data_IF_173960909135
#
_entry.id   IF_173960909135
#
_cell.length_a   1.000
_cell.length_b   1.000
_cell.length_c   1.000
_cell.angle_alpha   90.00
_cell.angle_beta   90.00
_cell.angle_gamma   90.00
#
_symmetry.space_group_name_H-M   'P 1'
#
loop_
_entity.id
_entity.type
_entity.pdbx_description
1 polymer ?
#
# COMPACT_ATOMS: atom_id res chain seq x y z
N UNK A 1 4.94 23.70 1.76
CA UNK A 1 5.89 23.76 3.47
C UNK A 1 5.00 23.50 4.37
N UNK A 2 5.63 22.56 5.13
CA UNK A 2 4.96 22.05 6.63
C UNK A 2 5.60 22.47 7.94
N UNK A 3 5.32 23.25 8.42
CA UNK A 3 5.47 24.13 9.54
C UNK A 3 5.67 22.97 11.03
N UNK A 4 6.38 22.85 11.62
CA UNK A 4 6.61 22.41 13.11
C UNK A 4 7.60 23.27 13.57
N UNK A 5 7.24 22.94 15.26
CA UNK A 5 7.83 23.49 16.21
C UNK A 5 9.09 22.43 17.14
N UNK A 6 10.15 23.03 16.74
CA UNK A 6 11.09 22.24 17.82
C UNK A 6 10.64 21.80 19.53
N UNK A 7 11.05 20.39 19.06
CA UNK A 7 10.89 19.67 20.46
C UNK A 7 9.07 19.21 20.63
N UNK A 8 8.39 19.28 19.74
CA UNK A 8 6.93 18.40 19.09
C UNK A 8 7.03 16.96 18.57
N UNK A 9 6.34 16.68 18.28
CA UNK A 9 5.76 15.47 18.06
C UNK A 9 4.89 15.21 16.74
N UNK A 10 5.14 14.90 15.31
CA UNK A 10 3.63 15.16 14.55
C UNK A 10 3.21 13.69 13.96
N UNK A 11 2.09 13.25 14.11
CA UNK A 11 1.60 12.14 13.62
C UNK A 11 1.05 13.11 12.10
N UNK A 12 2.51 12.91 11.34
CA UNK A 12 1.82 12.78 9.58
C UNK A 12 1.13 11.79 9.14
N UNK A 13 0.45 12.17 7.93
CA UNK A 13 -0.52 11.60 7.33
C UNK A 13 -0.42 11.13 5.98
N UNK A 14 0.38 10.38 5.25
CA UNK A 14 0.64 10.28 4.40
C UNK A 14 -0.18 8.94 3.63
N UNK A 15 -0.57 9.96 2.30
CA UNK A 15 -1.75 9.17 1.21
C UNK A 15 -1.17 8.93 -0.08
N UNK A 16 -0.69 7.72 -0.48
CA UNK A 16 0.11 7.20 -1.88
C UNK A 16 -1.39 7.90 -2.86
N UNK A 17 -1.97 9.41 -3.75
CA UNK A 17 -2.52 9.22 -4.26
C UNK A 17 -1.62 9.29 -5.29
N UNK A 18 -0.99 8.64 -6.31
CA UNK A 18 -0.53 8.24 -6.92
C UNK A 18 -1.37 7.40 -8.06
N UNK A 19 -1.90 7.29 -9.61
CA UNK A 19 -1.68 6.70 -10.19
C UNK A 19 -1.57 5.40 -10.67
N UNK A 20 -0.15 5.52 -10.85
CA UNK A 20 0.78 4.46 -10.90
C UNK A 20 2.57 4.61 -10.59
N UNK A 21 3.11 5.40 -10.40
CA UNK A 21 4.29 5.75 -9.60
C UNK A 21 4.08 5.27 -8.06
N UNK A 22 5.32 4.28 -7.66
CA UNK A 22 5.30 4.29 -5.89
C UNK A 22 6.28 5.21 -6.31
N UNK A 23 6.37 5.99 -4.79
CA UNK A 23 7.42 7.55 -3.91
C UNK A 23 7.76 6.57 -2.94
N UNK A 24 9.11 6.68 -2.61
CA UNK A 24 9.64 6.38 -1.71
C UNK A 24 10.17 7.90 -0.96
N UNK A 25 9.15 8.16 0.12
CA UNK A 25 8.46 9.17 0.75
C UNK A 25 10.12 9.14 2.22
N UNK A 26 10.41 10.40 2.07
CA UNK A 26 12.04 10.62 3.33
C UNK A 26 12.11 11.92 3.55
N UNK A 27 12.22 12.57 4.70
CA UNK A 27 12.59 13.84 5.39
C UNK A 27 13.78 13.73 5.76
N UNK A 28 14.76 14.67 5.42
CA UNK A 28 16.10 14.95 5.62
C UNK A 28 16.68 15.32 7.38
N UNK A 29 17.34 14.20 7.34
CA UNK A 29 17.57 14.07 8.78
C UNK A 29 16.77 13.54 9.99
N UNK A 30 15.47 13.10 9.42
CA UNK A 30 14.33 13.02 10.57
C UNK A 30 14.27 11.52 10.12
N UNK A 31 13.93 10.63 11.46
CA UNK A 31 13.54 9.16 11.28
C UNK A 31 12.11 9.69 11.41
N UNK A 32 11.39 8.14 11.09
CA UNK A 32 9.91 8.07 11.03
C UNK A 32 9.73 6.72 11.80
N UNK A 33 8.47 7.03 12.76
CA UNK A 33 8.02 6.01 13.22
C UNK A 33 6.53 5.77 12.76
N UNK A 34 6.27 4.65 12.18
CA UNK A 34 5.07 3.93 11.74
C UNK A 34 4.43 3.67 12.95
N UNK A 35 3.36 3.55 12.67
CA UNK A 35 2.21 3.42 13.59
C UNK A 35 0.85 2.76 13.61
N UNK A 36 0.53 3.54 11.73
CA UNK A 36 -0.44 2.89 11.59
C UNK A 36 -0.18 2.61 9.95
N UNK A 37 -0.60 1.95 8.79
CA UNK A 37 -0.63 1.03 7.79
C UNK A 37 -2.16 1.17 7.22
N UNK A 38 -2.85 1.59 5.97
CA UNK A 38 -3.73 1.62 5.91
C UNK A 38 -5.41 2.08 6.46
N UNK A 39 -5.31 1.82 7.85
CA UNK A 39 -6.43 2.27 8.55
C UNK A 39 -5.92 1.46 9.74
N UNK A 40 -5.38 0.89 9.65
CA UNK A 40 -4.83 -0.81 11.07
C UNK A 40 -3.59 0.25 11.61
N UNK A 41 -3.49 0.47 13.26
CA UNK A 41 -2.40 0.69 13.51
C UNK A 41 -1.68 -0.36 13.72
N UNK A 42 -0.60 -0.03 14.07
CA UNK A 42 1.01 -1.15 13.86
C UNK A 42 1.58 -1.11 15.28
N UNK A 43 2.13 -2.17 15.90
CA UNK A 43 3.61 -1.94 16.89
C UNK A 43 4.29 -0.82 16.35
N UNK A 44 4.84 -0.12 16.90
CA UNK A 44 5.77 1.34 16.27
C UNK A 44 7.02 1.17 15.60
N UNK A 45 7.40 0.98 14.53
CA UNK A 45 8.44 0.75 13.40
C UNK A 45 9.23 1.60 13.42
N UNK A 46 10.46 1.74 13.32
CA UNK A 46 11.13 3.32 12.93
C UNK A 46 11.89 2.77 11.42
N UNK A 47 11.76 4.23 10.45
CA UNK A 47 12.37 3.72 9.53
C UNK A 47 12.79 5.16 9.22
N UNK A 48 13.67 5.57 8.35
CA UNK A 48 14.53 6.75 7.61
C UNK A 48 14.02 6.70 5.68
N UNK A 49 13.57 5.99 5.51
CA UNK A 49 12.89 5.88 3.93
C UNK A 49 11.25 5.00 4.48
N UNK A 50 10.51 5.27 3.35
CA UNK A 50 9.07 4.74 3.20
C UNK A 50 8.05 4.37 1.64
N UNK A 51 8.44 3.56 0.99
CA UNK A 51 7.97 3.11 -0.06
C UNK A 51 6.33 3.26 0.17
N UNK A 52 5.97 3.88 -0.21
CA UNK A 52 4.40 4.32 -0.54
C UNK A 52 4.08 4.06 -1.94
N UNK A 53 3.39 2.90 -2.32
CA UNK A 53 2.47 2.47 -3.43
C UNK A 53 1.57 3.06 -3.65
N UNK A 54 0.46 3.64 -4.69
CA UNK A 54 -0.31 3.99 -5.27
C UNK A 54 -1.19 3.17 -4.49
N UNK A 55 -2.67 3.96 -3.60
CA UNK A 55 -3.71 3.59 -2.72
C UNK A 55 -2.99 3.27 -1.18
N UNK A 56 -2.17 3.11 -1.09
CA UNK A 56 -1.77 2.95 0.50
C UNK A 56 -1.62 4.31 1.00
N UNK A 57 -2.14 4.31 2.17
CA UNK A 57 -1.43 5.16 3.74
C UNK A 57 -1.04 4.51 4.99
N UNK A 58 0.06 5.46 5.56
CA UNK A 58 0.55 5.39 6.54
C UNK A 58 1.05 6.27 7.41
N UNK A 59 0.36 6.57 8.64
CA UNK A 59 0.36 7.63 9.52
C UNK A 59 2.25 7.26 10.23
N UNK A 60 3.08 8.11 10.33
CA UNK A 60 3.99 8.36 10.58
C UNK A 60 4.30 9.06 11.93
N UNK A 61 5.16 8.96 12.94
CA UNK A 61 5.43 10.30 14.18
C UNK A 61 7.15 10.32 13.62
N UNK A 62 6.65 11.65 13.72
CA UNK A 62 8.21 12.61 13.76
C UNK A 62 8.50 13.33 14.72
N UNK A 63 9.84 13.26 14.99
CA UNK A 63 9.61 14.26 16.00
C UNK A 63 10.87 15.51 15.75
N UNK A 64 10.42 16.71 15.96
CA UNK A 64 11.01 17.64 15.31
C UNK A 64 12.19 18.27 16.40
N UNK A 65 13.21 17.21 16.45
CA UNK A 65 14.04 17.70 17.36
C UNK A 65 15.54 17.74 16.63
N UNK A 66 16.03 18.15 15.49
CA UNK A 66 16.77 18.94 14.74
C UNK A 66 16.96 20.38 15.06
N UNK A 67 18.06 20.84 14.58
CA UNK A 67 18.31 22.34 14.32
C UNK A 67 17.53 23.16 13.71
N UNK A 68 16.88 24.06 14.24
CA UNK A 68 16.03 25.31 13.86
C UNK A 68 16.45 25.67 12.20
N UNK A 69 15.76 24.99 11.01
CA UNK A 69 16.16 24.66 9.91
C UNK A 69 14.99 24.35 9.00
N UNK A 70 15.48 24.41 7.42
CA UNK A 70 14.55 23.77 6.47
C UNK A 70 15.44 22.38 5.93
N UNK A 71 14.29 21.59 5.47
CA UNK A 71 14.89 20.17 5.22
C UNK A 71 14.13 19.69 4.07
N UNK A 72 14.39 18.70 2.98
CA UNK A 72 13.93 18.62 2.30
C UNK A 72 12.97 17.75 2.63
N UNK A 73 11.80 17.83 2.32
CA UNK A 73 10.88 16.16 2.34
C UNK A 73 11.28 15.94 0.51
N UNK A 74 11.25 14.40 0.65
CA UNK A 74 11.43 14.03 -0.90
C UNK A 74 10.56 12.65 -1.07
N UNK A 75 9.89 12.73 -2.35
CA UNK A 75 8.94 11.99 -2.71
C UNK A 75 10.12 11.33 -3.84
N UNK A 76 10.74 10.20 -4.04
CA UNK A 76 11.75 10.19 -4.90
C UNK A 76 10.89 8.84 -5.40
N UNK A 77 10.83 9.07 -6.97
CA UNK A 77 9.70 8.02 -8.33
C UNK A 77 11.13 7.67 -9.26
N UNK A 78 11.26 6.62 -10.24
CA UNK A 78 11.57 6.26 -11.05
C UNK A 78 11.04 7.23 -12.28
N UNK A 79 10.19 7.78 -11.91
CA UNK A 79 9.78 8.88 -13.02
C UNK A 79 10.22 10.19 -12.87
N UNK A 80 9.40 10.82 -11.38
CA UNK A 80 9.44 12.32 -11.48
C UNK A 80 9.57 12.28 -9.74
N UNK A 81 10.50 12.74 -9.00
CA UNK A 81 10.85 13.10 -7.77
C UNK A 81 10.00 14.35 -7.30
N UNK A 82 9.37 14.38 -6.59
CA UNK A 82 8.64 15.31 -5.88
C UNK A 82 9.47 15.93 -4.44
N UNK A 83 9.74 17.62 -4.25
CA UNK A 83 9.83 17.70 -3.37
C UNK A 83 9.01 18.86 -2.08
N UNK A 84 9.08 18.80 -1.45
CA UNK A 84 8.82 19.46 -0.31
C UNK A 84 9.71 20.55 0.90
N UNK A 85 9.38 21.17 1.38
CA UNK A 85 9.97 21.90 2.55
C UNK A 85 9.41 21.87 3.88
N UNK A 86 10.17 21.04 4.99
CA UNK A 86 9.68 20.84 6.52
C UNK A 86 10.31 22.13 7.08
N UNK A 87 10.01 23.13 7.29
CA UNK A 87 10.17 24.41 8.18
C UNK A 87 10.13 24.47 9.48
N UNK A 88 11.29 24.77 10.22
CA UNK A 88 11.14 24.65 11.75
C UNK A 88 10.48 26.22 11.91
N UNK A 89 9.99 26.85 13.19
CA UNK A 89 9.56 27.87 13.18
C UNK A 89 10.66 28.74 13.68
N UNK A 90 10.71 29.30 13.27
CA UNK A 90 12.37 30.42 13.45
C UNK A 90 13.68 30.47 12.12
N UNK A 91 13.16 29.07 11.35
CA UNK A 91 14.14 29.16 10.14
C UNK A 91 13.51 30.29 8.93
N UNK A 92 14.93 30.85 8.43
CA UNK A 92 14.39 31.66 7.20
C UNK A 92 13.39 30.97 6.23
N UNK A 93 12.88 32.15 5.51
CA UNK A 93 11.73 31.65 3.98
C UNK A 93 12.40 31.52 3.11
N UNK A 94 13.35 30.31 2.85
CA UNK A 94 14.36 30.02 1.88
C UNK A 94 14.00 28.46 1.85
N UNK A 95 14.80 27.88 0.73
CA UNK A 95 15.24 26.83 -0.06
C UNK A 95 16.23 26.05 0.94
N UNK A 96 15.35 24.47 1.77
CA UNK A 96 16.67 23.88 2.45
C UNK A 96 18.17 23.49 1.17
N UNK A 97 19.38 23.52 2.23
CA UNK A 97 20.16 23.04 1.90
C UNK A 97 20.51 21.85 2.24
N UNK A 98 20.08 21.28 2.95
CA UNK A 98 19.90 19.73 3.51
C UNK A 98 20.04 18.79 2.52
N UNK A 99 21.21 18.13 2.97
CA UNK A 99 21.66 16.55 2.34
C UNK A 99 20.74 15.31 2.70
N UNK A 100 20.21 14.87 1.72
CA UNK A 100 19.60 13.53 1.72
C UNK A 100 20.37 12.44 1.97
N UNK A 101 20.04 11.40 2.62
CA UNK A 101 20.76 9.95 3.40
C UNK A 101 22.11 10.08 4.50
N UNK A 102 22.42 9.13 4.35
CA UNK A 102 22.49 7.78 3.71
C UNK A 102 21.15 7.67 5.01
N UNK A 103 20.33 6.65 4.21
CA UNK A 103 19.19 5.95 4.82
C UNK A 103 19.65 4.04 5.06
N UNK A 104 19.85 4.04 6.07
CA UNK A 104 20.04 2.72 6.81
C UNK A 104 18.93 2.00 7.43
N UNK A 105 17.74 1.99 7.43
CA UNK A 105 16.86 1.71 8.40
C UNK A 105 15.74 2.12 7.00
N UNK A 106 16.11 0.83 6.14
CA UNK A 106 14.66 0.60 4.87
C UNK A 106 13.65 0.26 5.69
N UNK A 107 12.50 0.64 5.21
CA UNK A 107 10.88 -0.12 5.05
C UNK A 107 11.24 -1.66 5.04
N UNK A 108 10.65 -2.37 5.65
CA UNK A 108 10.30 -3.88 5.56
C UNK A 108 8.90 -4.26 5.97
N UNK A 109 7.61 -4.76 5.54
CA UNK A 109 6.48 -4.44 5.61
C UNK A 109 6.23 -5.78 6.50
N UNK A 110 7.36 -6.81 6.78
CA UNK A 110 7.36 -7.98 6.82
C UNK A 110 7.57 -7.60 8.74
N UNK A 111 7.81 -6.71 9.12
CA UNK A 111 8.33 -5.72 10.49
C UNK A 111 6.97 -5.31 11.27
N UNK A 112 5.85 -4.70 9.92
CA UNK A 112 4.68 -4.61 10.60
C UNK A 112 3.96 -5.82 11.12
N UNK A 113 3.55 -5.20 12.75
CA UNK A 113 2.36 -6.30 13.08
C UNK A 113 1.22 -5.43 13.80
N UNK A 114 -0.46 -5.92 13.55
CA UNK A 114 -1.08 -4.77 13.99
C UNK A 114 -1.08 -4.97 15.68
N UNK A 115 -1.27 -3.46 16.21
CA UNK A 115 -1.35 -2.78 17.42
C UNK A 115 -1.95 -3.58 18.64
N UNK A 116 -3.37 -3.85 18.02
CA UNK A 116 -4.25 -5.06 18.61
C UNK A 116 -4.19 -6.60 18.23
N UNK A 117 -4.09 -7.55 18.98
CA UNK A 117 -4.22 -8.78 18.24
C UNK A 117 -5.22 -9.17 17.39
N UNK A 118 -5.25 -9.20 16.23
CA UNK A 118 -6.42 -9.59 14.98
C UNK A 118 -5.35 -10.98 14.77
N UNK A 119 -5.94 -12.10 14.74
CA UNK A 119 -5.70 -13.68 14.19
C UNK A 119 -5.74 -13.41 13.22
N UNK A 120 -5.00 -13.99 12.41
CA UNK A 120 -5.04 -14.24 11.38
C UNK A 120 -6.13 -14.94 10.95
N UNK A 121 -6.94 -15.36 9.55
CA UNK A 121 -8.14 -16.11 9.72
C UNK A 121 -7.67 -17.60 8.86
N UNK A 122 -8.13 -18.80 9.60
CA UNK A 122 -7.71 -20.14 8.87
C UNK A 122 -6.65 -20.94 10.15
N UNK A 123 -5.81 -22.21 9.79
CA UNK A 123 -4.55 -22.08 10.15
C UNK A 123 -3.53 -22.02 9.79
N UNK A 124 -2.53 -22.28 10.61
CA UNK A 124 -1.40 -22.01 10.86
C UNK A 124 -0.40 -22.25 9.11
N UNK A 125 -0.90 -22.66 8.25
CA UNK A 125 -0.53 -24.02 7.12
C UNK A 125 -0.86 -23.12 5.90
N UNK A 126 -0.22 -22.79 4.67
CA UNK A 126 -0.60 -22.96 3.48
C UNK A 126 -1.20 -23.64 3.15
N UNK A 127 -2.68 -23.11 2.50
CA UNK A 127 -3.94 -23.76 1.52
C UNK A 127 -4.60 -24.64 2.33
N UNK A 128 -4.81 -23.93 3.95
CA UNK A 128 -5.62 -24.43 4.49
C UNK A 128 -6.63 -23.44 5.21
N UNK A 129 -7.10 -22.93 4.12
CA UNK A 129 -8.52 -21.56 4.33
C UNK A 129 -9.83 -22.50 3.75
N UNK A 130 -10.91 -22.05 4.05
CA UNK A 130 -11.94 -22.73 3.47
C UNK A 130 -12.63 -22.86 1.84
N UNK A 131 -11.55 -21.92 0.85
CA UNK A 131 -11.60 -21.10 -0.37
C UNK A 131 -9.78 -21.16 -0.71
N UNK A 132 -9.23 -21.45 -1.48
CA UNK A 132 -8.01 -20.98 -1.93
C UNK A 132 -8.30 -20.79 -3.37
N UNK A 133 -7.88 -19.05 -3.67
CA UNK A 133 -7.68 -18.49 -4.92
C UNK A 133 -6.67 -18.31 -5.17
N UNK A 134 -6.00 -18.98 -6.41
CA UNK A 134 -5.19 -18.45 -6.99
C UNK A 134 -4.89 -17.44 -8.40
N UNK A 135 -4.69 -16.64 -8.29
CA UNK A 135 -4.87 -15.61 -9.31
C UNK A 135 -3.55 -15.08 -9.96
N UNK A 136 -3.58 -15.68 -11.11
CA UNK A 136 -1.95 -15.37 -12.03
C UNK A 136 -2.29 -14.72 -12.74
N UNK A 137 -1.42 -13.35 -12.37
CA UNK A 137 -1.58 -12.25 -13.28
C UNK A 137 -1.17 -12.38 -14.37
N UNK A 138 -1.01 -11.99 -15.80
CA UNK A 138 -0.55 -12.21 -17.07
C UNK A 138 -0.98 -10.82 -17.91
N UNK A 139 -0.38 -9.99 -19.05
CA UNK A 139 -0.41 -9.48 -20.20
C UNK A 139 -0.47 -9.94 -21.26
N UNK A 140 -1.39 -10.13 -22.08
CA UNK A 140 -1.51 -10.04 -23.48
C UNK A 140 -2.33 -9.39 -24.52
N UNK A 141 -2.04 -9.21 -26.03
CA UNK A 141 -3.17 -8.12 -26.64
C UNK A 141 -3.18 -6.71 -25.89
N UNK A 142 -2.11 -6.23 -24.77
CA UNK A 142 -2.33 -4.97 -24.66
C UNK A 142 -3.36 -5.06 -23.53
N UNK A 143 -3.54 -6.03 -23.09
CA UNK A 143 -4.48 -5.99 -21.76
C UNK A 143 -3.87 -6.87 -20.44
N UNK A 144 -3.96 -6.63 -19.58
CA UNK A 144 -3.85 -7.05 -17.87
C UNK A 144 -5.25 -8.34 -18.14
N UNK A 145 -4.79 -9.37 -17.23
CA UNK A 145 -5.50 -10.54 -17.01
C UNK A 145 -5.02 -11.14 -15.36
N UNK A 146 -6.37 -11.47 -14.78
CA UNK A 146 -6.33 -12.90 -13.99
C UNK A 146 -6.53 -14.10 -14.53
N UNK A 147 -5.86 -15.18 -14.63
CA UNK A 147 -6.37 -16.59 -15.37
C UNK A 147 -6.33 -16.40 -16.62
N UNK A 148 -5.95 -15.62 -17.34
CA UNK A 148 -6.38 -15.67 -19.02
C UNK A 148 -7.25 -14.84 -18.95
N UNK A 149 -7.74 -14.57 -18.32
CA UNK A 149 -9.50 -13.72 -18.41
C UNK A 149 -9.27 -11.70 -18.07
N UNK A 150 -9.24 -10.82 -19.21
CA UNK A 150 -9.34 -9.46 -19.17
C UNK A 150 -10.53 -9.17 -18.51
N UNK A 151 -10.48 -8.23 -17.46
CA UNK A 151 -11.88 -7.75 -17.26
C UNK A 151 -12.14 -6.61 -18.05
N UNK A 152 -13.80 -6.69 -18.75
CA UNK A 152 -14.18 -5.60 -19.41
C UNK A 152 -15.51 -5.09 -18.83
N UNK A 153 -16.09 -3.98 -18.42
CA UNK A 153 -16.73 -2.95 -17.95
C UNK A 153 -18.12 -3.82 -18.51
N UNK A 154 -18.91 -4.36 -18.18
CA UNK A 154 -20.35 -5.19 -18.13
C UNK A 154 -21.10 -3.70 -18.29
N UNK A 155 -22.16 -4.05 -19.43
CA UNK A 155 -23.03 -2.93 -19.88
C UNK A 155 -23.93 -2.61 -18.70
N UNK A 156 -24.38 -3.63 -17.63
CA UNK A 156 -24.86 -3.42 -16.59
C UNK A 156 -24.20 -3.67 -15.54
N UNK A 157 -23.99 -2.85 -13.97
CA UNK A 157 -23.31 -2.89 -12.95
C UNK A 157 -23.56 -4.62 -12.54
N UNK A 158 -22.61 -5.09 -12.33
CA UNK A 158 -22.55 -6.36 -11.34
C UNK A 158 -23.21 -6.13 -10.22
N UNK A 159 -23.76 -5.45 -9.43
CA UNK A 159 -24.87 -5.61 -8.37
C UNK A 159 -26.08 -5.15 -9.01
N UNK A 160 -26.24 -4.54 -10.19
CA UNK A 160 -27.65 -4.68 -10.68
C UNK A 160 -27.83 -5.91 -11.48
N UNK A 161 -27.13 -6.53 -11.86
CA UNK A 161 -27.20 -7.85 -12.37
C UNK A 161 -27.77 -8.93 -11.15
N UNK A 162 -27.21 -8.56 -10.16
CA UNK A 162 -27.61 -9.75 -8.82
C UNK A 162 -28.62 -9.47 -8.40
N UNK A 163 -29.41 -8.29 -8.01
CA UNK A 163 -30.53 -7.15 -7.33
C UNK A 163 -31.57 -7.87 -9.36
N UNK A 164 -31.35 -7.87 -9.82
CA UNK A 164 -32.18 -8.48 -11.28
C UNK A 164 -32.11 -9.90 -11.42
N UNK A 165 -31.89 -10.70 -10.33
CA UNK A 165 -31.73 -12.45 -10.81
C UNK A 165 -30.63 -12.82 -10.88
N UNK A 166 -29.60 -12.10 -11.20
CA UNK A 166 -28.58 -13.09 -11.30
C UNK A 166 -27.77 -13.72 -10.03
N UNK A 167 -27.83 -15.13 -9.91
CA UNK A 167 -27.56 -15.36 -9.25
C UNK A 167 -26.20 -16.67 -9.01
N UNK A 168 -25.53 -16.93 -10.09
CA UNK A 168 -24.11 -17.95 -9.85
C UNK A 168 -23.64 -17.13 -11.00
N UNK A 169 -21.91 -17.29 -10.73
CA UNK A 169 -21.38 -16.66 -11.61
C UNK A 169 -21.34 -16.47 -12.83
N UNK A 170 -22.00 -17.41 -13.43
CA UNK A 170 -21.89 -17.80 -15.05
C UNK A 170 -22.55 -17.28 -15.70
N UNK A 171 -24.07 -16.47 -14.73
CA UNK A 171 -25.42 -15.63 -15.06
C UNK A 171 -24.38 -14.14 -15.34
N UNK A 172 -23.56 -14.15 -14.36
CA UNK A 172 -22.89 -12.62 -14.27
C UNK A 172 -21.87 -12.31 -15.47
N UNK A 173 -21.92 -11.13 -16.25
CA UNK A 173 -21.04 -9.82 -16.98
C UNK A 173 -19.73 -9.71 -15.78
N UNK A 174 -19.30 -9.51 -16.61
CA UNK A 174 -17.81 -9.83 -17.29
C UNK A 174 -17.96 -11.68 -17.05
N UNK A 175 -17.69 -12.02 -18.52
CA UNK A 175 -17.60 -13.94 -17.75
C UNK A 175 -16.36 -14.03 -17.69
N UNK A 176 -16.14 -14.73 -16.39
CA UNK A 176 -14.71 -15.66 -16.43
C UNK A 176 -14.17 -14.53 -15.03
N UNK A 177 -14.63 -13.27 -14.82
CA UNK A 177 -14.16 -12.46 -14.14
C UNK A 177 -14.55 -12.26 -12.81
N UNK A 178 -15.73 -13.34 -12.14
CA UNK A 178 -17.02 -13.22 -11.26
C UNK A 178 -16.22 -13.78 -10.62
N UNK A 179 -15.83 -14.25 -9.29
CA UNK A 179 -15.69 -15.23 -8.61
C UNK A 179 -16.61 -15.36 -7.22
N UNK A 180 -17.54 -16.42 -7.11
CA UNK A 180 -18.86 -16.40 -5.68
C UNK A 180 -17.43 -16.82 -4.70
N UNK A 181 -17.73 -16.27 -4.01
CA UNK A 181 -17.36 -16.49 -2.26
C UNK A 181 -18.23 -16.72 -1.16
N UNK A 182 -18.64 -17.78 -0.64
CA UNK A 182 -19.09 -18.41 0.38
C UNK A 182 -19.08 -17.44 1.28
N UNK A 183 -20.19 -17.10 2.28
CA UNK A 183 -20.29 -15.88 3.43
C UNK A 183 -20.03 -17.09 4.47
N UNK A 184 -18.96 -16.03 5.58
CA UNK A 184 -18.65 -16.87 6.78
C UNK A 184 -17.81 -17.92 6.59
N UNK A 185 -16.72 -18.23 5.35
CA UNK A 185 -16.05 -18.46 5.44
C UNK A 185 -14.01 -17.83 5.09
N UNK A 186 -13.70 -18.66 5.69
CA UNK A 186 -12.07 -18.15 5.49
C UNK A 186 -11.57 -18.16 4.16
N UNK A 187 -11.37 -16.87 3.38
CA UNK A 187 -10.18 -17.19 1.69
C UNK A 187 -9.11 -16.62 1.95
N UNK A 188 -8.52 -17.64 1.28
CA UNK A 188 -6.41 -17.39 1.18
C UNK A 188 -6.95 -16.79 -0.48
N UNK A 189 -6.27 -16.08 -1.04
CA UNK A 189 -5.68 -15.48 -2.41
C UNK A 189 -4.46 -15.47 -2.76
N UNK A 190 -3.79 -15.75 -3.34
CA UNK A 190 -2.59 -15.77 -3.94
C UNK A 190 -2.20 -15.23 -5.07
N UNK A 191 -1.37 -14.34 -5.16
CA UNK A 191 -1.01 -13.82 -6.32
C UNK A 191 0.75 -13.62 -6.78
N UNK A 192 0.37 -14.49 -7.49
CA UNK A 192 2.45 -15.40 -7.74
C UNK A 192 2.49 -13.84 -8.71
N UNK A 193 3.97 -13.59 -8.30
CA UNK A 193 4.63 -13.03 -9.34
C UNK A 193 5.24 -13.39 -10.20
N UNK A 194 4.76 -14.07 -11.36
CA UNK A 194 5.27 -14.76 -12.75
C UNK A 194 6.27 -14.21 -13.34
N UNK A 195 6.08 -12.91 -13.48
CA UNK A 195 7.31 -11.80 -14.54
C UNK A 195 6.41 -11.54 -16.05
N UNK A 196 5.04 -12.16 -16.10
CA UNK A 196 4.11 -12.24 -16.87
C UNK A 196 3.27 -10.86 -17.19
N UNK A 197 3.09 -10.54 -15.98
CA UNK A 197 2.69 -9.28 -15.87
C UNK A 197 3.13 -8.12 -16.13
N UNK A 198 3.92 -7.30 -17.07
CA UNK A 198 4.36 -6.22 -17.53
C UNK A 198 4.05 -4.92 -16.57
N UNK A 199 5.44 -4.18 -16.39
CA UNK A 199 5.00 -3.06 -15.12
C UNK A 199 4.90 -3.19 -13.78
N UNK A 200 5.19 -4.34 -12.92
CA UNK A 200 5.24 -4.18 -12.01
C UNK A 200 5.94 -3.67 -11.03
N UNK A 201 5.97 -3.33 -9.73
CA UNK A 201 5.33 -4.11 -9.31
C UNK A 201 3.99 -3.80 -8.93
N UNK A 202 2.90 -4.48 -8.69
CA UNK A 202 1.19 -4.03 -8.48
C UNK A 202 0.80 -4.00 -7.94
N UNK A 203 0.29 -2.68 -7.33
CA UNK A 203 -0.22 -2.99 -5.75
C UNK A 203 -1.66 -3.08 -5.90
N UNK A 204 -1.90 -4.12 -5.52
CA UNK A 204 -3.73 -4.82 -5.22
C UNK A 204 -4.32 -4.65 -4.46
N UNK A 205 -6.10 -3.81 -4.34
CA UNK A 205 -6.87 -3.75 -3.69
C UNK A 205 -7.88 -4.05 -3.52
N UNK A 206 -8.27 -4.65 -2.51
CA UNK A 206 -9.36 -5.49 -2.33
C UNK A 206 -10.63 -4.42 -1.46
N UNK A 207 -11.98 -4.47 -2.24
CA UNK A 207 -12.96 -3.12 -1.85
C UNK A 207 -13.94 -4.33 -0.37
N UNK A 208 -13.92 -3.35 0.42
CA UNK A 208 -15.30 -4.38 1.06
C UNK A 208 -14.42 -4.80 2.16
N UNK A 209 -13.04 -4.95 2.04
CA UNK A 209 -12.14 -5.42 3.40
C UNK A 209 -11.00 -4.92 3.45
N UNK A 210 -10.42 -5.23 4.91
CA UNK A 210 -9.18 -5.29 5.21
C UNK A 210 -8.36 -7.09 4.95
N UNK A 211 -7.13 -7.04 4.76
CA UNK A 211 -6.64 -8.71 4.84
C UNK A 211 -5.29 -8.69 5.44
N UNK A 212 -5.20 -9.57 5.70
CA UNK A 212 -3.81 -10.29 6.56
C UNK A 212 -2.66 -10.71 5.43
N UNK A 213 -2.06 -9.74 5.56
CA UNK A 213 -0.97 -10.12 4.68
C UNK A 213 0.34 -11.37 4.91
N UNK A 214 -0.34 -12.44 5.05
CA UNK A 214 0.38 -13.88 5.02
C UNK A 214 1.47 -14.08 4.45
N UNK A 215 2.01 -13.03 3.53
CA UNK A 215 3.40 -13.63 3.14
C UNK A 215 3.65 -12.16 2.07
N UNK A 216 4.53 -11.59 2.06
CA UNK A 216 5.43 -10.11 1.67
C UNK A 216 5.70 -10.25 0.54
N UNK A 217 5.75 -9.10 -0.09
CA UNK A 217 6.93 -9.13 -1.74
C UNK A 217 8.37 -9.55 -1.16
N UNK A 218 9.26 -10.10 -2.22
CA UNK A 218 10.55 -10.24 -1.75
C UNK A 218 10.76 -11.66 -0.69
N UNK A 219 9.80 -12.26 -0.01
CA UNK A 219 10.39 -13.51 1.01
C UNK A 219 9.44 -14.57 -0.08
N UNK A 220 10.95 -15.49 -0.32
CA UNK A 220 11.25 -16.97 -0.69
C UNK A 220 10.41 -17.80 0.39
#
# INVERSE_FOLDING_TARGET
VINVDHGKRYRFRIIGLSCSPTYNFTIDGHNMTIIEADGVETVPVMVDSLPVLPGQRYSVVVHANKHIDNYWISALSSLRNQNAILRYNGAPDEDPTSTGGPYVMPFNEARLASLQHIPVPGFPEIGKADVSLNLVAGYANSLFMFNNVSYQDPPTPVLLQMLSGAQHPSDLLPKGSVYELPLNKVIEITLPNTGEAAGGPHPIHLHGHNFAVVRVAGNS
#
